data_IF_606910455284
#
_entry.id   IF_606910455284
#
_cell.length_a   1.000
_cell.length_b   1.000
_cell.length_c   1.000
_cell.angle_alpha   90.00
_cell.angle_beta   90.00
_cell.angle_gamma   90.00
#
_symmetry.space_group_name_H-M   'P 1'
#
loop_
_entity.id
_entity.type
_entity.pdbx_description
1 polymer ?
#
# COMPACT_ATOMS: atom_id res chain seq x y z
N UNK A 1 2.34 -3.11 0.23
CA UNK A 1 3.01 -2.41 0.33
C UNK A 1 2.59 -1.22 -0.51
N UNK A 2 3.18 0.06 -0.01
CA UNK A 2 2.79 1.91 -0.65
C UNK A 2 3.80 2.19 -1.41
N UNK A 3 3.85 2.34 -2.75
CA UNK A 3 4.59 2.96 -3.58
C UNK A 3 4.46 4.64 -3.48
N UNK A 4 5.39 5.20 -3.01
CA UNK A 4 5.30 6.34 -2.85
C UNK A 4 5.46 7.53 -3.99
N UNK A 5 4.64 8.37 -4.40
CA UNK A 5 3.91 9.12 -5.45
C UNK A 5 2.95 8.81 -6.20
N UNK A 6 2.47 7.70 -5.91
CA UNK A 6 1.59 6.87 -6.37
C UNK A 6 0.21 6.82 -5.88
N UNK A 7 -1.03 6.67 -6.57
CA UNK A 7 -2.54 6.42 -6.08
C UNK A 7 -2.25 5.08 -5.71
N UNK A 8 -2.32 4.69 -4.15
CA UNK A 8 -2.64 3.38 -3.29
C UNK A 8 -4.08 2.88 -3.54
N UNK A 9 -4.61 1.81 -4.25
CA UNK A 9 -6.16 1.50 -4.52
C UNK A 9 -6.13 0.26 -3.12
N UNK A 10 -7.48 0.69 -2.49
CA UNK A 10 -7.69 0.24 -1.27
C UNK A 10 -9.32 -0.63 -1.24
N UNK A 11 -9.25 -2.00 -1.43
CA UNK A 11 -10.19 -2.90 -1.65
C UNK A 11 -10.58 -3.53 -0.46
N UNK A 12 -11.52 -3.16 -0.09
CA UNK A 12 -11.99 -4.12 1.25
C UNK A 12 -12.96 -5.66 0.25
N UNK A 13 -12.99 -6.75 0.00
CA UNK A 13 -13.82 -7.76 -0.31
C UNK A 13 -14.72 -8.09 0.41
N UNK A 14 -16.07 -8.85 0.34
CA UNK A 14 -16.57 -9.87 0.97
C UNK A 14 -17.09 -9.23 2.17
N UNK A 15 -17.37 -8.00 2.14
CA UNK A 15 -18.42 -7.96 3.68
C UNK A 15 -19.48 -7.88 3.80
N UNK A 16 -19.14 -8.49 5.18
CA UNK A 16 -20.94 -9.49 5.74
C UNK A 16 -21.43 -8.78 7.07
N UNK A 17 -22.51 -8.71 7.08
CA UNK A 17 -22.81 -8.60 8.20
C UNK A 17 -22.41 -9.51 9.34
N UNK A 18 -22.21 -8.82 10.69
CA UNK A 18 -21.72 -10.07 11.15
C UNK A 18 -22.92 -10.58 12.19
N UNK A 19 -24.12 -10.86 11.83
CA UNK A 19 -25.33 -10.95 12.79
C UNK A 19 -25.86 -11.96 12.02
N UNK A 20 -26.40 -11.44 10.03
CA UNK A 20 -27.19 -12.12 10.11
C UNK A 20 -26.36 -12.98 8.66
N UNK A 21 -24.87 -12.74 8.24
CA UNK A 21 -23.75 -13.38 7.35
C UNK A 21 -24.18 -13.38 5.90
N UNK A 22 -24.97 -11.62 5.83
CA UNK A 22 -25.10 -11.74 4.37
C UNK A 22 -24.34 -10.57 3.87
N UNK A 23 -24.33 -10.59 2.66
CA UNK A 23 -23.11 -9.07 1.99
C UNK A 23 -24.09 -8.20 2.86
N UNK A 24 -23.03 -7.13 2.77
CA UNK A 24 -23.29 -5.99 3.16
C UNK A 24 -23.09 -5.07 1.56
N UNK A 25 -24.32 -4.24 1.27
CA UNK A 25 -24.48 -3.64 -0.43
C UNK A 25 -23.79 -2.10 0.19
N UNK A 26 -24.70 -1.23 -0.77
CA UNK A 26 -24.33 0.46 -0.52
C UNK A 26 -25.09 0.73 0.78
N UNK A 27 -25.61 0.35 1.68
CA UNK A 27 -26.26 1.08 2.56
C UNK A 27 -25.03 0.85 4.25
N UNK A 28 -23.82 0.76 4.10
CA UNK A 28 -22.98 0.76 4.72
C UNK A 28 -21.75 1.84 4.58
N UNK A 29 -21.51 2.78 5.78
CA UNK A 29 -20.47 3.76 5.13
C UNK A 29 -19.08 2.74 5.28
N UNK A 30 -18.18 3.13 4.73
CA UNK A 30 -17.18 2.74 4.77
C UNK A 30 -15.69 3.95 4.39
N UNK A 31 -15.19 3.71 5.67
CA UNK A 31 -14.10 4.88 5.33
C UNK A 31 -12.86 4.36 5.95
N UNK A 32 -11.53 4.47 5.37
CA UNK A 32 -10.20 4.60 5.45
C UNK A 32 -9.40 5.89 5.94
N UNK A 33 -8.49 5.65 6.61
CA UNK A 33 -7.33 6.32 7.65
C UNK A 33 -6.47 5.55 7.16
N UNK A 34 -5.27 6.90 6.74
CA UNK A 34 -3.88 6.20 6.54
C UNK A 34 -3.01 6.68 8.02
N UNK A 35 -2.39 5.96 8.93
CA UNK A 35 -1.73 6.15 9.90
C UNK A 35 -0.17 5.95 9.69
N UNK A 36 0.48 6.70 10.50
CA UNK A 36 2.03 6.88 10.72
C UNK A 36 2.06 5.06 11.95
N UNK A 37 3.55 5.19 11.75
CA UNK A 37 4.33 3.81 12.71
C UNK A 37 3.56 4.41 14.57
N UNK A 38 2.90 5.78 15.16
CA UNK A 38 2.25 6.32 16.32
C UNK A 38 0.72 6.61 16.15
N UNK A 39 0.43 5.83 14.94
CA UNK A 39 -0.72 5.92 14.97
C UNK A 39 -1.28 6.85 14.82
N UNK A 40 -0.67 8.44 14.38
CA UNK A 40 -1.16 9.59 13.99
C UNK A 40 -1.55 9.66 12.90
N UNK A 41 -2.90 10.31 12.49
CA UNK A 41 -3.53 10.15 11.09
C UNK A 41 -2.50 11.32 10.43
N UNK A 42 -2.53 10.98 8.90
CA UNK A 42 -1.73 11.16 7.79
C UNK A 42 -3.37 11.63 6.59
N UNK A 43 -3.72 11.08 6.67
CA UNK A 43 -5.02 11.03 5.86
C UNK A 43 -6.05 10.27 5.41
N UNK A 44 -7.55 10.64 5.28
CA UNK A 44 -8.61 10.00 5.36
C UNK A 44 -9.45 9.61 4.32
N UNK A 45 -10.04 8.48 3.91
CA UNK A 45 -10.68 8.10 2.25
C UNK A 45 -11.66 7.82 2.88
N UNK A 46 -12.72 7.39 1.70
CA UNK A 46 -14.16 7.29 1.38
C UNK A 46 -13.40 6.11 0.95
N UNK A 47 -14.38 4.56 1.11
CA UNK A 47 -14.52 3.37 0.11
C UNK A 47 -15.82 3.33 -0.42
N UNK A 48 -16.06 3.48 -1.22
CA UNK A 48 -17.77 3.33 -2.40
C UNK A 48 -17.75 1.91 -2.76
N UNK A 49 -19.14 1.37 -2.49
CA UNK A 49 -19.79 0.19 -3.30
C UNK A 49 -20.12 -0.01 -4.63
N UNK A 50 -19.29 -1.58 -4.83
CA UNK A 50 -19.42 -1.74 -6.53
C UNK A 50 -20.50 -2.37 -6.66
N UNK A 51 -21.39 -1.73 -7.53
CA UNK A 51 -22.58 -1.77 -7.55
C UNK A 51 -22.83 -3.51 -8.16
N UNK A 52 -23.45 -4.23 -7.75
CA UNK A 52 -23.39 -5.68 -7.91
C UNK A 52 -22.74 -6.59 -7.51
N UNK A 53 -21.60 -6.28 -6.64
CA UNK A 53 -20.66 -7.12 -5.92
C UNK A 53 -21.28 -8.03 -4.43
N UNK A 54 -20.71 -8.54 -4.33
CA UNK A 54 -20.47 -9.32 -2.92
C UNK A 54 -20.05 -8.57 -1.86
N UNK A 55 -20.57 -7.31 -1.59
CA UNK A 55 -19.97 -6.92 -0.38
C UNK A 55 -18.53 -5.99 -1.18
N UNK A 56 -18.05 -5.64 -2.28
CA UNK A 56 -16.96 -5.04 -2.55
C UNK A 56 -16.88 -3.10 -2.60
N UNK A 57 -16.34 -3.09 -1.34
CA UNK A 57 -16.00 -1.53 -1.43
C UNK A 57 -14.28 -0.76 -2.27
N UNK A 58 -14.44 -0.17 -2.74
CA UNK A 58 -12.82 0.29 -3.27
C UNK A 58 -13.01 1.77 -2.95
N UNK A 59 -11.23 2.15 -2.54
CA UNK A 59 -11.34 3.56 -2.42
C UNK A 59 -9.94 3.99 -2.63
N UNK A 60 -9.21 4.84 -2.61
CA UNK A 60 -7.57 5.07 -3.04
C UNK A 60 -6.77 6.37 -1.73
N UNK A 61 -5.89 6.00 -1.77
CA UNK A 61 -4.89 6.99 -1.23
C UNK A 61 -4.40 7.51 -2.41
N UNK A 62 -4.59 8.97 -2.15
CA UNK A 62 -4.26 9.80 -3.63
C UNK A 62 -2.54 9.97 -3.61
N UNK A 63 -1.88 10.32 -4.60
CA UNK A 63 -0.35 10.38 -4.90
C UNK A 63 -0.10 11.36 -3.96
N UNK A 64 -0.43 12.32 -4.22
CA UNK A 64 -0.30 13.77 -3.46
C UNK A 64 -0.07 13.16 -2.01
N UNK A 65 -0.74 12.42 -1.43
CA UNK A 65 -0.74 11.51 0.18
C UNK A 65 0.55 10.60 0.23
N UNK A 66 0.89 9.68 -1.00
CA UNK A 66 2.07 8.52 -0.92
C UNK A 66 3.14 9.32 -0.80
N UNK A 67 3.35 10.72 -1.42
CA UNK A 67 4.17 11.40 -2.20
C UNK A 67 5.09 11.76 -0.35
N UNK A 68 4.14 11.88 0.06
CA UNK A 68 4.81 12.70 1.80
C UNK A 68 5.41 11.53 2.21
N UNK A 69 5.35 10.61 2.18
CA UNK A 69 5.37 9.04 2.86
C UNK A 69 7.31 8.96 2.99
N UNK A 70 7.73 8.59 4.12
CA UNK A 70 8.80 7.58 4.03
C UNK A 70 9.30 6.75 4.02
N UNK A 71 10.38 6.55 3.00
CA UNK A 71 10.81 5.14 2.09
C UNK A 71 11.77 3.94 3.17
N UNK A 72 10.89 2.94 3.18
CA UNK A 72 11.33 2.25 4.04
C UNK A 72 10.49 2.28 5.58
N UNK A 73 9.41 3.07 5.67
CA UNK A 73 8.28 3.42 7.16
C UNK A 73 7.35 2.50 6.95
N UNK A 74 7.06 2.17 8.09
CA UNK A 74 5.55 1.08 8.34
C UNK A 74 4.59 2.28 8.40
N UNK A 75 3.48 2.11 8.16
CA UNK A 75 2.27 2.64 7.67
C UNK A 75 1.04 1.65 7.79
N UNK A 76 -0.12 2.38 8.59
CA UNK A 76 -1.40 1.39 9.01
C UNK A 76 -2.26 1.80 8.07
N UNK A 77 -2.93 0.90 8.01
CA UNK A 77 -4.55 1.46 6.81
C UNK A 77 -5.54 0.31 7.66
N UNK A 78 -6.18 1.61 8.33
CA UNK A 78 -7.69 1.36 8.97
C UNK A 78 -9.11 1.46 7.63
N UNK A 79 -9.53 0.55 7.70
CA UNK A 79 -10.72 0.49 7.31
C UNK A 79 -11.56 0.00 8.18
N UNK A 80 -12.88 1.34 8.22
CA UNK A 80 -13.71 1.23 9.49
C UNK A 80 -15.46 1.02 8.65
N UNK A 81 -15.95 -0.17 8.57
CA UNK A 81 -17.56 0.11 8.05
C UNK A 81 -18.11 0.02 9.08
N UNK A 82 -19.54 1.15 9.17
CA UNK A 82 -20.49 0.96 9.82
C UNK A 82 -21.74 0.63 9.06
N UNK A 83 -21.90 -0.27 9.73
CA UNK A 83 -23.62 -0.68 8.84
C UNK A 83 -25.01 0.19 9.40
N UNK A 84 -25.98 0.07 8.44
CA UNK A 84 -27.02 0.94 9.30
C UNK A 84 -27.67 0.69 10.48
N UNK A 85 -27.46 -0.18 10.94
CA UNK A 85 -27.61 -0.59 12.11
C UNK A 85 -26.71 0.05 13.05
N UNK A 86 -25.71 0.28 12.75
CA UNK A 86 -24.93 0.62 13.44
C UNK A 86 -24.01 0.21 14.26
N UNK A 87 -23.69 -0.90 13.62
CA UNK A 87 -22.13 -2.00 13.83
C UNK A 87 -21.11 -1.46 13.17
N UNK A 88 -20.34 -1.65 13.68
CA UNK A 88 -19.10 -1.49 13.37
C UNK A 88 -17.91 -2.64 13.47
N UNK A 89 -17.28 -2.22 11.90
CA UNK A 89 -16.28 -3.20 11.66
C UNK A 89 -14.99 -2.75 11.16
N UNK A 90 -13.81 -2.97 11.91
CA UNK A 90 -12.10 -2.62 11.47
C UNK A 90 -11.66 -3.36 10.66
N UNK A 91 -11.01 -3.04 9.85
CA UNK A 91 -9.82 -3.77 9.18
C UNK A 91 -8.67 -3.18 9.06
N UNK A 92 -7.13 -3.87 9.81
CA UNK A 92 -5.84 -3.19 9.76
C UNK A 92 -5.06 -3.93 8.82
N UNK A 93 -4.58 -2.94 8.29
CA UNK A 93 -3.58 -3.71 7.32
C UNK A 93 -2.01 -2.89 7.47
N UNK A 94 -0.95 -3.48 8.03
CA UNK A 94 0.57 -2.61 7.62
C UNK A 94 1.18 -2.52 6.90
N UNK A 95 1.56 -1.76 6.19
CA UNK A 95 2.32 -1.58 4.83
C UNK A 95 3.76 -0.62 5.00
N UNK A 96 4.91 -1.48 4.34
CA UNK A 96 6.14 -0.41 3.95
C UNK A 96 5.74 0.77 3.09
N UNK A 97 6.28 1.39 3.42
CA UNK A 97 6.36 3.01 1.94
C UNK A 97 7.64 2.14 1.10
N UNK A 98 7.77 2.73 -0.15
CA UNK A 98 8.78 2.58 -1.16
C UNK A 98 9.07 3.33 -2.17
N UNK A 99 9.89 4.03 -2.20
CA UNK A 99 9.79 4.63 -3.70
C UNK A 99 10.94 3.43 -4.93
N UNK A 100 10.21 3.87 -5.71
CA UNK A 100 10.67 3.61 -6.92
C UNK A 100 11.73 4.32 -7.30
N UNK A 101 12.85 4.11 -7.50
CA UNK A 101 14.22 4.57 -7.82
C UNK A 101 14.15 3.77 -9.56
N UNK A 102 15.11 4.10 -10.38
CA UNK A 102 15.16 3.30 -12.07
C UNK A 102 15.36 1.53 -11.63
N UNK A 103 15.58 1.21 -10.95
CA UNK A 103 15.75 -0.10 -10.68
C UNK A 103 14.22 -0.73 -10.62
N UNK A 104 14.18 -1.76 -10.96
CA UNK A 104 12.96 -2.69 -10.73
C UNK A 104 13.63 -3.56 -9.83
N UNK A 105 14.48 -4.10 -8.79
CA UNK A 105 14.72 -4.55 -7.64
C UNK A 105 15.45 -2.99 -6.84
N UNK A 106 14.08 -2.96 -5.66
CA UNK A 106 14.43 -1.61 -4.77
C UNK A 106 15.59 -2.16 -3.94
N UNK A 107 16.82 -1.13 -4.00
CA UNK A 107 17.83 -1.29 -2.49
C UNK A 107 17.34 -0.52 -1.35
N UNK A 108 15.89 -0.66 -1.17
CA UNK A 108 14.79 -0.03 0.02
C UNK A 108 15.78 -0.52 1.26
N UNK A 109 16.28 0.65 2.29
CA UNK A 109 16.51 0.30 3.90
C UNK A 109 16.21 -1.11 4.49
N UNK A 110 14.86 -1.62 3.91
CA UNK A 110 13.98 -2.73 4.65
C UNK A 110 14.43 -3.48 4.37
N UNK A 111 14.82 -3.94 2.64
CA UNK A 111 16.20 -5.11 2.85
C UNK A 111 17.56 -4.90 3.83
N UNK A 112 17.92 -4.25 3.96
CA UNK A 112 18.87 -4.03 4.36
C UNK A 112 19.05 -4.13 6.12
N UNK A 113 17.66 -3.30 6.52
CA UNK A 113 17.29 -3.36 8.22
C UNK A 113 17.59 -4.73 8.61
N UNK A 114 17.36 -5.56 7.79
CA UNK A 114 17.53 -7.09 8.33
C UNK A 114 18.88 -7.40 8.07
N UNK A 115 19.58 -7.24 7.96
CA UNK A 115 21.71 -6.95 7.33
C UNK A 115 22.22 -6.17 7.85
N UNK A 116 21.97 -5.31 9.02
CA UNK A 116 22.36 -4.04 9.23
C UNK A 116 22.30 -2.83 8.43
N UNK A 117 22.73 -1.75 9.47
CA UNK A 117 23.26 -0.49 8.78
C UNK A 117 24.11 -0.24 7.50
N UNK A 118 23.44 -0.22 6.47
CA UNK A 118 24.52 0.09 5.78
C UNK A 118 25.06 0.89 5.71
N UNK A 119 26.35 1.51 5.21
CA UNK A 119 26.83 3.41 5.16
C UNK A 119 26.06 3.48 3.37
N UNK A 120 26.24 4.92 3.35
CA UNK A 120 25.43 5.25 1.90
C UNK A 120 26.47 5.23 0.78
N UNK A 121 27.38 4.31 0.93
CA UNK A 121 28.77 4.02 -0.55
C UNK A 121 28.38 2.72 -0.50
N UNK A 122 28.30 1.73 0.62
CA UNK A 122 27.47 0.55 -0.22
C UNK A 122 25.70 0.44 -0.15
N UNK A 123 25.18 1.54 -0.19
CA UNK A 123 23.83 1.47 -0.88
C UNK A 123 23.78 1.77 -2.12
N UNK A 124 24.99 2.90 -2.87
CA UNK A 124 25.14 3.10 -3.57
C UNK A 124 25.67 1.84 -4.87
N UNK A 125 26.63 1.63 -4.06
CA UNK A 125 27.54 0.75 -4.87
C UNK A 125 26.43 -0.88 -4.98
N UNK A 126 25.38 -0.99 -3.99
CA UNK A 126 23.90 -2.44 -4.50
C UNK A 126 23.44 -1.79 -5.58
N UNK A 127 23.18 -0.18 -5.19
CA UNK A 127 22.22 0.23 -6.80
C UNK A 127 22.88 0.07 -7.48
N UNK A 128 24.09 0.33 -7.99
CA UNK A 128 25.22 0.08 -9.25
C UNK A 128 24.61 -1.27 -9.57
N UNK A 129 25.07 -2.22 -8.62
CA UNK A 129 25.34 -3.93 -8.55
C UNK A 129 23.90 -4.08 -9.23
N UNK A 130 22.70 -3.87 -8.92
CA UNK A 130 21.20 -3.83 -8.75
C UNK A 130 21.07 -3.57 -10.64
N UNK A 131 21.51 -2.22 -10.55
CA UNK A 131 21.33 -1.68 -12.64
C UNK A 131 22.00 -2.20 -13.80
N UNK A 132 23.21 -3.07 -13.41
CA UNK A 132 23.72 -3.58 -13.77
C UNK A 132 23.13 -4.85 -14.11
N UNK A 133 23.02 -5.80 -13.19
CA UNK A 133 22.37 -6.84 -13.11
C UNK A 133 20.98 -6.90 -14.34
N UNK A 134 20.02 -5.87 -13.73
CA UNK A 134 18.90 -5.42 -14.61
C UNK A 134 19.10 -5.43 -16.01
N UNK A 135 20.28 -4.58 -16.55
CA UNK A 135 20.65 -4.11 -17.87
C UNK A 135 20.85 -5.18 -18.47
N UNK A 136 21.59 -6.22 -17.62
CA UNK A 136 22.16 -7.87 -18.31
C UNK A 136 20.89 -8.44 -18.73
N UNK A 137 19.76 -8.46 -17.75
CA UNK A 137 18.95 -9.35 -17.80
C UNK A 137 17.73 -8.47 -19.25
N UNK A 138 17.68 -7.36 -18.95
CA UNK A 138 17.51 -6.75 -20.37
C UNK A 138 17.73 -6.81 -21.46
N UNK A 139 19.26 -7.38 -21.72
CA UNK A 139 20.22 -7.38 -22.83
C UNK A 139 19.35 -8.86 -23.22
N UNK A 140 19.61 -9.68 -22.56
CA UNK A 140 19.42 -11.02 -22.87
C UNK A 140 17.94 -11.30 -23.16
N UNK A 141 17.21 -11.20 -22.58
CA UNK A 141 15.84 -11.37 -23.08
C UNK A 141 15.32 -10.49 -23.58
N UNK A 142 15.70 -9.54 -23.90
CA UNK A 142 14.82 -8.35 -25.24
C UNK A 142 13.84 -7.15 -24.74
N UNK A 143 13.55 -7.60 -23.10
CA UNK A 143 12.32 -6.75 -22.42
C UNK A 143 13.46 -5.82 -21.63
N UNK A 144 12.14 -4.58 -21.97
CA UNK A 144 12.24 -3.75 -20.88
C UNK A 144 11.81 -3.93 -19.81
N UNK A 145 12.26 -3.86 -18.50
CA UNK A 145 11.29 -3.63 -17.53
C UNK A 145 11.34 -2.49 -16.39
N UNK A 146 11.29 -1.68 -17.19
CA UNK A 146 10.98 -0.08 -16.87
C UNK A 146 9.48 0.08 -16.98
N UNK A 147 8.90 0.15 -15.93
CA UNK A 147 7.53 0.33 -15.62
C UNK A 147 7.52 2.06 -16.42
#
# INVERSE_FOLDING_TARGET
>A
MLRIGSDKAVILNNLKDVITGSYIDDTATVAGQLLDENENELDTFTLTYEAGSNGKFEGSIPAATTATLTDAAEYIIVVTATTAAGVIQKFLNRLVAYAIDDNWVQPSSYYFNTLGTLSETDKNALSTYIKTAQDAVELYTGRKFKS
#
